data_IF_095700768110
#
_entry.id   IF_095700768110
#
_cell.length_a   1.000
_cell.length_b   1.000
_cell.length_c   1.000
_cell.angle_alpha   90.00
_cell.angle_beta   90.00
_cell.angle_gamma   90.00
#
_symmetry.space_group_name_H-M   'P 1'
#
loop_
_entity.id
_entity.type
_entity.pdbx_description
1 polymer ?
#
# COMPACT_ATOMS: atom_id res chain seq x y z
N UNK A 1 4.59 22.40 0.23
CA UNK A 1 3.98 21.85 1.79
C UNK A 1 4.79 20.47 2.11
N UNK A 2 4.88 19.62 1.31
CA UNK A 2 5.38 18.72 1.51
C UNK A 2 6.53 18.48 2.23
N UNK A 3 7.46 19.06 1.73
CA UNK A 3 9.17 19.25 2.33
C UNK A 3 9.03 20.04 3.14
N UNK A 4 8.47 21.09 3.49
CA UNK A 4 8.85 22.24 4.13
C UNK A 4 8.08 22.31 5.93
N UNK A 5 6.67 22.10 5.74
CA UNK A 5 6.19 22.09 7.10
C UNK A 5 5.48 20.27 7.27
N UNK A 6 4.91 19.82 6.81
CA UNK A 6 4.20 18.64 7.15
C UNK A 6 4.97 17.63 7.04
N UNK A 7 6.45 17.77 6.16
CA UNK A 7 7.51 16.35 6.37
C UNK A 7 8.43 16.57 7.09
N UNK A 8 9.10 17.78 7.87
CA UNK A 8 9.55 17.54 8.54
C UNK A 8 8.84 16.89 10.39
N UNK A 9 7.92 17.59 10.50
CA UNK A 9 7.10 17.35 11.75
C UNK A 9 6.86 15.93 11.56
N UNK A 10 6.16 15.06 10.13
CA UNK A 10 6.16 13.32 10.72
C UNK A 10 7.03 12.84 10.72
N UNK A 11 8.19 13.28 9.90
CA UNK A 11 9.61 13.01 10.49
C UNK A 11 10.33 12.73 11.89
N UNK A 12 9.59 13.99 12.47
CA UNK A 12 10.00 13.96 14.16
C UNK A 12 8.91 13.05 14.64
N UNK A 13 7.91 13.29 14.61
CA UNK A 13 6.98 12.52 15.01
C UNK A 13 7.68 10.81 14.79
N UNK A 14 7.71 9.79 13.73
CA UNK A 14 7.37 8.94 13.37
C UNK A 14 8.89 8.68 12.97
N UNK A 15 9.78 9.35 13.30
CA UNK A 15 11.08 8.68 12.88
C UNK A 15 11.64 7.70 11.53
N UNK A 16 10.52 7.58 10.49
CA UNK A 16 10.40 6.19 9.73
C UNK A 16 12.21 5.93 9.36
N UNK A 17 11.95 4.68 8.99
CA UNK A 17 13.30 3.86 8.81
C UNK A 17 12.75 3.61 7.65
N UNK A 18 13.76 3.33 6.42
CA UNK A 18 13.28 2.67 5.22
C UNK A 18 14.77 1.40 4.78
N UNK A 19 14.41 0.55 4.02
CA UNK A 19 15.12 -0.83 3.38
C UNK A 19 14.68 -0.80 2.42
N UNK A 20 16.11 -0.53 1.38
CA UNK A 20 15.70 -0.84 -0.22
C UNK A 20 15.10 0.00 -0.31
N UNK A 21 15.25 1.53 -0.32
CA UNK A 21 15.06 2.75 -1.18
C UNK A 21 15.47 2.56 -2.64
N UNK A 22 16.52 2.38 -2.52
CA UNK A 22 17.09 1.75 -4.14
C UNK A 22 16.18 0.74 -5.39
N UNK A 23 15.38 -0.11 -4.44
CA UNK A 23 14.71 -0.19 -5.39
C UNK A 23 13.84 0.53 -6.37
N UNK A 24 13.30 1.80 -5.90
CA UNK A 24 12.15 2.49 -6.52
C UNK A 24 13.16 3.09 -7.28
N UNK A 25 12.25 2.62 -8.98
CA UNK A 25 13.13 3.04 -9.82
C UNK A 25 13.50 5.16 -9.97
N UNK A 26 14.58 5.26 -10.58
CA UNK A 26 15.10 6.38 -10.83
C UNK A 26 14.31 7.22 -10.95
N UNK A 27 13.64 7.03 -12.46
CA UNK A 27 13.29 7.30 -13.67
C UNK A 27 11.97 6.30 -14.07
N UNK A 28 11.45 6.39 -15.35
CA UNK A 28 10.35 5.74 -15.91
C UNK A 28 9.00 5.18 -14.68
N UNK A 29 8.09 4.78 -15.40
CA UNK A 29 6.81 3.88 -14.66
C UNK A 29 7.50 2.78 -13.65
N UNK A 30 6.76 3.39 -12.66
CA UNK A 30 6.48 2.04 -11.72
C UNK A 30 5.13 1.56 -10.76
N UNK A 31 4.66 0.27 -10.69
CA UNK A 31 3.40 0.71 -9.52
C UNK A 31 4.23 0.34 -8.04
N UNK A 32 3.87 0.56 -7.12
CA UNK A 32 4.12 0.48 -5.82
C UNK A 32 3.23 0.17 -4.86
N UNK A 33 3.20 -1.39 -5.05
CA UNK A 33 2.00 -1.88 -4.01
C UNK A 33 2.20 -2.68 -2.74
N UNK A 34 1.67 -1.59 -1.83
CA UNK A 34 1.78 -1.57 -0.33
C UNK A 34 0.35 -2.71 0.38
N UNK A 35 0.59 -3.03 1.48
CA UNK A 35 0.19 -3.49 2.17
C UNK A 35 -1.04 -2.74 2.81
N UNK A 36 -1.89 -2.29 3.44
CA UNK A 36 -2.65 -1.24 3.97
C UNK A 36 -2.99 -1.57 5.21
N UNK A 37 -2.36 -0.92 6.38
CA UNK A 37 -2.69 -1.30 8.14
C UNK A 37 -3.91 -0.06 8.33
N UNK A 38 -3.07 0.91 8.20
CA UNK A 38 -3.46 2.61 8.57
C UNK A 38 -3.61 3.60 7.53
N UNK A 39 -4.23 4.80 8.06
CA UNK A 39 -4.71 6.16 7.33
C UNK A 39 -2.85 6.56 7.42
N UNK A 40 -2.29 6.63 7.96
CA UNK A 40 -1.19 6.99 7.94
C UNK A 40 0.21 6.61 6.70
N UNK A 41 -0.34 5.21 6.13
CA UNK A 41 0.58 4.60 5.33
C UNK A 41 0.51 5.84 4.47
N UNK A 42 -0.68 6.15 3.66
CA UNK A 42 -0.78 7.09 2.68
C UNK A 42 -0.29 8.65 2.75
N UNK A 43 0.45 8.97 3.75
CA UNK A 43 0.97 9.72 3.94
C UNK A 43 2.86 9.77 4.22
N UNK A 44 2.79 8.85 5.10
CA UNK A 44 4.15 8.41 4.87
C UNK A 44 5.24 8.01 3.91
N UNK A 45 4.55 6.89 3.36
CA UNK A 45 5.29 6.48 1.56
C UNK A 45 5.63 7.76 0.87
N UNK A 46 4.49 8.34 0.73
CA UNK A 46 4.90 9.80 0.21
C UNK A 46 5.93 10.61 0.55
N UNK A 47 6.40 10.52 1.73
CA UNK A 47 7.08 11.49 2.44
C UNK A 47 9.26 11.21 2.13
N UNK A 48 8.97 9.25 2.30
CA UNK A 48 10.34 8.73 2.22
C UNK A 48 10.98 8.58 0.68
N UNK A 49 10.02 8.75 -0.23
CA UNK A 49 10.30 9.14 -1.69
C UNK A 49 10.37 9.94 -2.07
N UNK A 50 11.85 10.54 -3.01
CA UNK A 50 11.83 11.37 -3.79
C UNK A 50 11.45 11.61 -5.20
N UNK A 51 10.73 10.90 -5.50
CA UNK A 51 9.84 11.03 -6.48
C UNK A 51 8.17 11.01 -6.29
N UNK A 52 7.67 11.58 -7.16
CA UNK A 52 6.01 12.28 -6.53
C UNK A 52 5.09 10.49 -6.88
N UNK A 53 4.59 9.75 -5.99
CA UNK A 53 3.84 9.08 -6.19
C UNK A 53 2.57 9.28 -5.85
N UNK A 54 1.56 8.83 -6.68
CA UNK A 54 0.23 9.04 -6.60
C UNK A 54 -0.86 8.28 -6.60
N UNK A 55 -1.92 7.99 -5.05
CA UNK A 55 -2.50 7.15 -5.18
C UNK A 55 -4.29 7.24 -5.11
N UNK A 56 -5.08 6.73 -5.41
CA UNK A 56 -6.05 7.04 -5.17
C UNK A 56 -6.99 6.68 -4.06
N UNK A 57 -7.74 8.24 -3.84
CA UNK A 57 -8.29 8.08 -2.85
C UNK A 57 -9.82 7.90 -3.07
N UNK A 58 -10.36 8.41 -1.62
CA UNK A 58 -12.15 8.10 -2.06
C UNK A 58 -12.26 9.49 -2.16
N UNK A 59 -13.22 10.12 -3.20
CA UNK A 59 -13.86 11.14 -3.54
C UNK A 59 -14.39 12.00 -2.39
N UNK A 60 -14.51 11.76 -1.09
CA UNK A 60 -15.80 12.33 -0.24
C UNK A 60 -14.23 13.22 0.66
N UNK A 61 -13.37 12.63 1.02
CA UNK A 61 -11.95 13.85 0.98
C UNK A 61 -11.77 14.61 0.25
N UNK A 62 -12.37 15.01 -0.66
CA UNK A 62 -12.24 16.13 -1.94
C UNK A 62 -13.84 16.98 -1.95
N UNK A 63 -14.98 16.48 -1.28
CA UNK A 63 -16.25 17.09 -1.55
C UNK A 63 -16.81 17.85 -0.14
N UNK A 64 -15.94 17.65 0.55
CA UNK A 64 -16.36 18.31 1.97
C UNK A 64 -16.37 19.74 1.96
N UNK A 65 -17.39 20.00 2.77
CA UNK A 65 -17.90 21.48 2.85
C UNK A 65 -17.05 22.39 3.75
N UNK A 66 -17.13 23.61 3.46
CA UNK A 66 -16.39 24.64 4.23
C UNK A 66 -14.76 24.47 4.73
N UNK A 67 -14.93 25.27 5.48
CA UNK A 67 -12.95 25.48 5.52
C UNK A 67 -12.20 23.87 5.93
N UNK A 68 -13.05 23.14 6.82
CA UNK A 68 -12.38 21.62 7.21
C UNK A 68 -12.04 21.32 5.49
N UNK A 69 -13.42 20.65 4.80
CA UNK A 69 -13.04 20.52 3.82
C UNK A 69 -12.45 20.97 2.79
N UNK A 70 -11.96 22.56 2.68
CA UNK A 70 -10.90 22.61 1.67
C UNK A 70 -9.42 22.42 2.46
N UNK A 71 -9.96 22.48 3.89
CA UNK A 71 -8.09 22.00 4.33
C UNK A 71 -7.75 20.46 4.34
N UNK A 72 -8.63 19.38 4.34
CA UNK A 72 -8.59 18.03 3.86
C UNK A 72 -8.56 18.05 2.31
N UNK A 73 -9.11 18.35 1.40
CA UNK A 73 -8.95 18.26 -0.38
C UNK A 73 -7.20 19.01 -0.60
N UNK A 74 -7.40 20.13 0.29
CA UNK A 74 -5.58 20.55 -0.20
C UNK A 74 -4.37 19.79 0.19
N UNK A 75 -5.14 19.48 1.71
CA UNK A 75 -3.39 18.22 2.70
C UNK A 75 -3.88 16.78 1.39
N UNK A 76 -4.84 16.43 0.96
CA UNK A 76 -5.11 15.05 0.49
C UNK A 76 -4.24 15.31 -1.12
N UNK A 77 -4.13 16.51 -2.21
CA UNK A 77 -4.25 16.66 -2.99
C UNK A 77 -2.21 17.15 -3.19
N UNK A 78 -1.67 17.61 -1.85
CA UNK A 78 -0.85 18.00 -1.62
C UNK A 78 0.17 16.60 -0.98
N UNK A 79 -0.56 15.61 -0.82
CA UNK A 79 0.25 14.27 -0.46
C UNK A 79 0.01 13.39 -2.01
N UNK A 80 -0.16 14.13 -3.21
CA UNK A 80 -0.22 12.77 -4.77
C UNK A 80 -1.51 12.32 -4.62
N UNK A 81 -2.76 11.83 -2.99
CA UNK A 81 -3.96 11.59 -3.62
C UNK A 81 -4.89 12.47 -4.89
N UNK A 82 -5.22 11.59 -5.49
CA UNK A 82 -6.42 11.77 -6.69
C UNK A 82 -7.78 11.50 -6.24
N UNK A 83 -8.43 12.13 -6.12
CA UNK A 83 -10.20 11.65 -5.88
C UNK A 83 -10.54 10.12 -7.08
N UNK A 84 -11.55 9.22 -6.87
CA UNK A 84 -11.83 8.77 -7.66
C UNK A 84 -13.07 8.30 -6.94
N UNK A 85 -14.57 8.29 -7.70
CA UNK A 85 -15.76 7.91 -7.30
C UNK A 85 -15.84 6.26 -7.14
N UNK A 86 -15.83 5.92 -5.78
CA UNK A 86 -16.11 4.48 -5.44
C UNK A 86 -17.14 4.33 -5.13
N UNK A 87 -18.45 5.02 -6.19
CA UNK A 87 -20.26 4.28 -6.14
C UNK A 87 -20.03 3.89 -7.34
N UNK A 88 -20.59 2.50 -6.93
CA UNK A 88 -20.93 1.68 -8.41
C UNK A 88 -19.75 0.83 -9.10
N UNK A 89 -20.61 0.30 -9.62
CA UNK A 89 -19.98 -0.19 -10.31
C UNK A 89 -18.50 -0.67 -11.26
N UNK A 90 -18.31 0.94 -11.68
CA UNK A 90 -17.87 1.56 -12.43
C UNK A 90 -16.45 2.05 -11.73
N UNK A 91 -16.46 2.09 -10.71
CA UNK A 91 -15.55 2.69 -9.92
C UNK A 91 -14.06 1.96 -10.11
N UNK A 92 -13.91 0.85 -9.97
CA UNK A 92 -12.59 0.31 -10.12
C UNK A 92 -12.00 0.23 -11.29
N UNK A 93 -13.07 0.59 -12.52
CA UNK A 93 -12.51 0.90 -14.34
C UNK A 93 -11.76 2.89 -14.10
N UNK A 94 -12.41 2.82 -13.61
CA UNK A 94 -12.08 4.97 -13.44
C UNK A 94 -10.78 5.19 -12.91
N UNK A 95 -10.31 3.77 -11.42
CA UNK A 95 -9.04 3.81 -10.91
C UNK A 95 -7.89 3.23 -11.67
N UNK A 96 -8.56 2.17 -12.21
CA UNK A 96 -7.52 1.64 -13.50
C UNK A 96 -7.21 2.64 -14.49
N UNK A 97 -8.42 3.34 -14.86
CA UNK A 97 -7.63 4.20 -16.33
C UNK A 97 -6.80 5.59 -15.25
N UNK A 98 -7.34 5.89 -14.24
CA UNK A 98 -6.12 6.87 -13.62
C UNK A 98 -4.70 6.29 -13.36
N UNK A 99 -4.96 5.38 -13.02
CA UNK A 99 -3.16 4.52 -13.30
C UNK A 99 -2.56 4.15 -14.33
N UNK A 100 -3.20 3.89 -15.20
CA UNK A 100 -2.35 3.58 -16.41
C UNK A 100 -2.01 4.79 -16.83
N UNK A 101 -3.20 6.02 -16.75
CA UNK A 101 -2.50 7.19 -17.35
C UNK A 101 -1.25 7.76 -17.12
N UNK A 102 -0.85 7.25 -15.20
CA UNK A 102 -0.35 8.12 -14.37
C UNK A 102 1.50 6.99 -14.90
N UNK A 103 1.30 6.00 -15.29
CA UNK A 103 2.17 4.99 -15.69
C UNK A 103 2.57 5.62 -17.19
N UNK A 104 1.64 5.25 -17.77
CA UNK A 104 2.17 6.18 -19.65
C UNK A 104 3.04 7.68 -19.39
N UNK A 105 2.43 8.27 -18.62
CA UNK A 105 3.24 9.45 -18.01
C UNK A 105 4.68 9.36 -17.71
N UNK A 106 5.08 8.47 -17.27
CA UNK A 106 5.92 7.71 -16.77
C UNK A 106 6.29 7.78 -15.04
N UNK A 107 5.32 8.08 -14.44
CA UNK A 107 4.82 8.45 -12.88
C UNK A 107 5.15 7.20 -12.00
N UNK A 108 5.23 7.33 -11.00
CA UNK A 108 5.06 6.08 -9.57
C UNK A 108 3.74 6.36 -9.28
N UNK A 109 2.63 4.89 -9.45
CA UNK A 109 1.47 4.76 -8.82
C UNK A 109 1.50 3.84 -7.81
N UNK A 110 1.21 4.66 -6.99
CA UNK A 110 0.70 3.65 -5.32
C UNK A 110 -1.15 2.84 -5.47
N UNK A 111 -0.74 1.47 -5.07
CA UNK A 111 -1.81 0.51 -4.89
C UNK A 111 -1.95 0.05 -3.52
N UNK A 112 -3.19 -0.14 -3.03
CA UNK A 112 -2.96 -1.19 -1.95
C UNK A 112 -4.23 -2.38 -2.62
N UNK A 113 -3.02 -3.42 -2.94
CA UNK A 113 -4.05 -4.58 -3.26
C UNK A 113 -5.34 -5.53 -2.55
N UNK A 114 -5.33 -4.94 -1.63
CA UNK A 114 -6.06 -5.19 -0.54
C UNK A 114 -7.16 -4.47 -0.49
N UNK A 115 -7.56 -3.35 -1.06
CA UNK A 115 -8.49 -2.45 -1.45
C UNK A 115 -8.85 -1.80 -0.41
N UNK A 116 -8.81 -2.21 0.70
CA UNK A 116 -8.77 -1.19 2.12
C UNK A 116 -7.98 -2.05 3.35
N UNK A 117 -8.09 -0.52 4.17
CA UNK A 117 -6.91 -1.45 5.61
C UNK A 117 -7.47 -2.36 5.85
N UNK A 118 -6.18 -3.67 6.36
CA UNK A 118 -6.70 -4.73 7.45
C UNK A 118 -6.90 -4.27 8.29
N UNK A 119 -8.60 -4.77 8.87
CA UNK A 119 -8.73 -4.90 10.22
C UNK A 119 -8.26 -5.45 11.79
N UNK A 120 -7.34 -6.18 11.53
CA UNK A 120 -6.57 -6.86 12.29
C UNK A 120 -5.38 -6.82 12.65
N UNK A 121 -4.54 -6.47 11.46
CA UNK A 121 -2.98 -6.39 10.89
C UNK A 121 -2.65 -7.47 10.32
N UNK A 122 -3.47 -8.41 9.85
CA UNK A 122 -3.23 -9.17 9.24
C UNK A 122 -3.23 -9.54 7.78
N UNK A 123 -2.47 -9.57 6.41
CA UNK A 123 -2.54 -9.40 5.65
C UNK A 123 -3.45 -10.16 4.72
N UNK A 124 -4.35 -9.84 3.62
CA UNK A 124 -5.52 -10.25 3.01
C UNK A 124 -5.88 -10.45 1.37
N UNK A 125 -6.48 -11.29 0.83
CA UNK A 125 -6.17 -11.55 -0.39
C UNK A 125 -6.09 -10.03 -0.97
N UNK A 126 -5.14 -10.27 -2.00
CA UNK A 126 -5.38 -9.09 -3.29
C UNK A 126 -6.67 -9.33 -4.25
N UNK A 127 -6.62 -7.92 -4.56
CA UNK A 127 -7.63 -7.80 -5.81
C UNK A 127 -6.93 -7.65 -7.10
N UNK A 128 -7.24 -8.21 -8.20
CA UNK A 128 -6.31 -8.63 -9.52
C UNK A 128 -6.42 -6.85 -10.01
N UNK A 129 -6.99 -6.12 -9.37
CA UNK A 129 -6.75 -4.41 -10.07
C UNK A 129 -4.95 -4.13 -10.28
N UNK A 130 -4.50 -4.64 -9.30
CA UNK A 130 -3.43 -4.50 -9.45
C UNK A 130 -2.04 -5.50 -10.48
N UNK A 131 -2.75 -6.92 -10.83
CA UNK A 131 -2.12 -7.33 -11.57
C UNK A 131 -2.19 -6.74 -13.42
N UNK A 132 -3.80 -6.55 -13.58
CA UNK A 132 -4.47 -5.51 -14.50
C UNK A 132 -3.36 -4.58 -14.61
N UNK A 133 -3.20 -3.38 -13.61
CA UNK A 133 -2.06 -2.86 -14.33
C UNK A 133 -1.21 -2.99 -14.40
N UNK A 134 -0.09 -4.17 -13.25
CA UNK A 134 1.05 -4.25 -14.49
C UNK A 134 1.13 -4.44 -15.85
N UNK A 135 -0.10 -5.77 -16.24
CA UNK A 135 0.10 -6.44 -17.48
C UNK A 135 0.07 -5.53 -18.69
N UNK A 136 -1.57 -4.38 -18.52
CA UNK A 136 -1.83 -3.51 -19.39
C UNK A 136 -0.61 -2.13 -19.49
N UNK A 137 0.15 -1.93 -18.39
CA UNK A 137 1.42 -0.84 -18.17
C UNK A 137 2.41 -1.60 -18.31
N UNK A 138 3.12 -2.82 -18.25
CA UNK A 138 4.30 -2.99 -18.70
C UNK A 138 4.61 -2.86 -17.24
N UNK A 139 4.84 -1.77 -16.46
CA UNK A 139 5.41 -1.24 -15.59
C UNK A 139 5.58 -2.15 -14.44
N UNK A 140 6.87 -2.03 -14.05
CA UNK A 140 7.33 -3.04 -12.67
C UNK A 140 6.82 -2.84 -11.34
N UNK A 141 6.13 -4.11 -10.52
CA UNK A 141 5.86 -3.44 -9.52
C UNK A 141 6.65 -4.07 -8.31
N UNK A 142 6.72 -2.85 -7.75
CA UNK A 142 7.59 -2.60 -6.79
C UNK A 142 6.71 -2.95 -4.88
N UNK A 143 6.91 -4.12 -4.50
CA UNK A 143 6.40 -4.16 -3.34
C UNK A 143 6.65 -3.49 -2.33
N UNK A 144 5.72 -2.85 -1.84
CA UNK A 144 6.27 -2.39 -0.18
C UNK A 144 5.65 -2.54 1.30
N UNK A 145 6.46 -3.24 2.37
CA UNK A 145 5.50 -2.91 3.22
C UNK A 145 5.72 -2.35 4.24
N UNK A 146 4.45 -1.94 4.78
CA UNK A 146 4.40 -0.63 6.14
C UNK A 146 4.48 -1.47 7.21
N UNK A 147 5.39 -1.08 8.31
CA UNK A 147 5.40 -1.83 9.71
C UNK A 147 5.12 -0.87 10.83
N UNK A 148 4.48 -1.23 11.56
CA UNK A 148 3.98 -0.41 12.77
C UNK A 148 3.11 0.34 12.66
N UNK A 149 2.31 0.90 11.65
CA UNK A 149 1.30 1.63 11.22
C UNK A 149 0.24 1.43 12.12
N UNK A 150 0.02 -0.06 11.73
CA UNK A 150 -1.58 -0.65 12.90
C UNK A 150 -1.13 -0.16 14.10
N UNK A 151 -0.16 -0.74 14.52
CA UNK A 151 0.03 0.43 16.44
C UNK A 151 0.22 1.72 16.23
N UNK A 152 0.93 2.45 15.58
CA UNK A 152 0.66 3.88 14.95
C UNK A 152 -0.88 4.66 15.39
N UNK A 153 -1.24 4.09 14.60
CA UNK A 153 -3.13 4.25 14.37
C UNK A 153 -3.89 3.50 14.08
N UNK A 154 -4.16 2.41 15.30
CA UNK A 154 -5.24 1.53 15.38
C UNK A 154 -6.78 1.91 14.63
N UNK A 155 -7.52 0.94 14.21
CA UNK A 155 -8.98 1.35 13.46
C UNK A 155 -9.68 1.98 14.60
N UNK A 156 -10.46 2.98 13.97
CA UNK A 156 -11.19 4.19 15.04
C UNK A 156 -10.58 5.32 15.79
N UNK A 157 -9.03 5.06 15.71
CA UNK A 157 -8.22 6.41 16.09
C UNK A 157 -7.85 7.19 14.90
N UNK A 158 -8.49 8.26 15.86
CA UNK A 158 -8.68 9.82 14.68
C UNK A 158 -6.58 10.29 14.56
N UNK A 159 -6.45 10.66 15.51
CA UNK A 159 -4.82 10.58 15.80
C UNK A 159 -3.94 9.59 16.07
N UNK A 160 -2.39 9.55 15.26
CA UNK A 160 -2.03 8.55 15.39
C UNK A 160 -0.65 9.16 16.60
N UNK A 161 -0.39 7.95 17.48
CA UNK A 161 0.70 8.33 18.33
C UNK A 161 1.56 8.34 17.47
N UNK A 162 2.66 9.31 18.15
CA UNK A 162 4.39 9.53 17.89
C UNK A 162 4.81 7.58 18.37
N UNK A 163 5.35 7.62 17.13
CA UNK A 163 6.11 5.71 17.01
C UNK A 163 6.94 5.82 16.27
N UNK A 164 8.36 5.04 16.07
CA UNK A 164 8.90 4.77 15.08
C UNK A 164 8.13 3.62 13.89
N UNK A 165 8.45 3.95 12.88
CA UNK A 165 7.36 3.11 11.73
C UNK A 165 8.22 2.62 11.04
N UNK A 166 8.57 1.75 9.79
CA UNK A 166 8.95 1.30 9.39
C UNK A 166 8.40 1.21 7.82
N UNK A 167 9.22 0.99 6.29
CA UNK A 167 8.85 0.74 5.20
C UNK A 167 10.02 -0.13 4.91
N UNK A 168 9.72 -1.23 4.38
CA UNK A 168 10.48 -2.31 3.37
C UNK A 168 10.24 -2.15 2.24
N UNK A 169 11.14 -1.82 1.25
CA UNK A 169 10.95 -2.06 -0.34
C UNK A 169 11.43 -3.47 -0.63
N UNK A 170 10.85 -4.01 -1.56
CA UNK A 170 11.16 -5.05 -2.05
C UNK A 170 11.56 -4.63 -3.77
N UNK A 171 12.72 -6.17 -4.21
CA UNK A 171 12.97 -5.96 -5.82
C UNK A 171 11.93 -5.83 -6.63
N UNK A 172 11.69 -5.22 -6.89
CA UNK A 172 10.99 -5.41 -8.88
C UNK A 172 10.88 -5.94 -9.44
N UNK A 173 9.04 -6.90 -8.83
CA UNK A 173 8.50 -7.94 -9.86
C UNK A 173 8.29 -7.48 -11.47
N UNK A 174 9.10 -7.73 -12.39
CA UNK A 174 8.42 -7.95 -13.72
C UNK A 174 7.33 -8.96 -14.35
N UNK A 175 6.35 -8.62 -14.74
CA UNK A 175 4.79 -9.51 -15.69
C UNK A 175 5.61 -9.35 -17.01
N UNK A 176 6.36 -8.40 -17.81
CA UNK A 176 6.46 -8.56 -19.44
C UNK A 176 6.52 -10.04 -19.66
N UNK A 177 6.62 -11.12 -19.32
CA UNK A 177 6.39 -12.07 -19.53
C UNK A 177 4.86 -12.87 -20.19
N UNK A 178 3.77 -12.18 -19.44
CA UNK A 178 2.52 -11.81 -19.55
C UNK A 178 1.94 -11.26 -20.15
N UNK A 179 2.48 -10.48 -21.29
CA UNK A 179 1.93 -9.68 -22.28
C UNK A 179 1.17 -10.01 -23.26
N UNK A 180 0.09 -9.59 -23.05
CA UNK A 180 -0.87 -10.04 -24.19
C UNK A 180 -2.26 -11.06 -23.75
N UNK A 181 -1.93 -10.78 -21.83
CA UNK A 181 -2.97 -12.26 -21.22
C UNK A 181 -3.86 -11.39 -19.97
N UNK A 182 -3.99 -9.98 -20.50
CA UNK A 182 -4.74 -9.13 -19.68
C UNK A 182 -5.78 -9.28 -19.21
N UNK A 183 -6.48 -10.32 -19.93
CA UNK A 183 -7.61 -11.01 -19.67
C UNK A 183 -8.24 -11.96 -19.29
N UNK A 184 -7.06 -12.72 -18.91
CA UNK A 184 -6.79 -14.41 -18.89
C UNK A 184 -6.73 -14.01 -17.07
N UNK A 185 -8.15 -14.64 -16.44
CA UNK A 185 -8.19 -14.97 -14.78
C UNK A 185 -7.11 -15.18 -14.30
N UNK A 186 -6.94 -16.37 -14.93
CA UNK A 186 -6.14 -17.10 -13.94
C UNK A 186 -4.61 -16.47 -14.04
N UNK A 187 -4.39 -15.81 -15.23
CA UNK A 187 -2.86 -15.06 -15.03
C UNK A 187 -2.90 -14.00 -14.35
N UNK A 188 -4.26 -13.36 -14.10
CA UNK A 188 -4.56 -11.97 -13.02
C UNK A 188 -4.27 -12.57 -11.70
N UNK A 189 -4.77 -14.06 -11.71
CA UNK A 189 -4.67 -14.49 -10.05
C UNK A 189 -3.95 -14.68 -9.51
N UNK A 190 -2.67 -15.43 -10.61
CA UNK A 190 -1.49 -15.58 -10.54
C UNK A 190 -0.68 -14.36 -10.26
N UNK A 191 -0.57 -13.72 -11.07
CA UNK A 191 -0.14 -12.34 -10.96
C UNK A 191 0.20 -11.38 -9.42
N UNK A 192 -1.35 -11.37 -9.46
CA UNK A 192 -1.63 -11.25 -7.93
C UNK A 192 -1.10 -12.17 -6.94
N UNK A 193 -1.35 -13.09 -6.63
CA UNK A 193 -0.63 -13.56 -5.47
C UNK A 193 0.81 -14.03 -5.36
N UNK A 194 1.66 -13.65 -6.75
CA UNK A 194 3.09 -13.53 -6.60
C UNK A 194 3.08 -11.74 -5.88
N UNK A 195 2.47 -10.43 -6.53
CA UNK A 195 2.75 -9.68 -5.39
C UNK A 195 2.38 -9.89 -4.05
N UNK A 196 1.40 -10.39 -3.95
CA UNK A 196 0.60 -10.78 -2.34
C UNK A 196 1.88 -11.87 -1.43
N UNK A 197 2.53 -12.61 -1.95
CA UNK A 197 3.51 -13.48 -1.61
C UNK A 197 4.75 -12.31 -0.91
N UNK A 198 5.13 -11.48 -1.88
CA UNK A 198 6.03 -10.77 -1.78
C UNK A 198 5.63 -9.85 -0.89
N UNK A 199 4.46 -8.82 -0.71
CA UNK A 199 4.09 -8.20 0.51
C UNK A 199 4.20 -8.96 1.37
N UNK A 200 3.71 -10.10 1.67
CA UNK A 200 4.16 -10.81 2.93
C UNK A 200 5.25 -11.58 3.43
N UNK A 201 6.24 -11.75 2.42
CA UNK A 201 7.27 -11.82 3.13
C UNK A 201 8.49 -10.61 3.03
N UNK A 202 8.02 -9.40 3.06
CA UNK A 202 8.43 -7.93 3.72
C UNK A 202 7.94 -7.74 5.06
N UNK A 203 6.39 -7.67 5.30
CA UNK A 203 5.73 -7.36 5.90
C UNK A 203 5.65 -8.39 7.25
N UNK A 204 6.15 -9.61 7.22
CA UNK A 204 6.16 -10.71 8.54
C UNK A 204 4.33 -10.52 8.83
N UNK A 205 3.37 -10.68 7.70
CA UNK A 205 2.39 -10.60 8.56
C UNK A 205 1.92 -12.08 8.01
N UNK A 206 0.68 -12.63 8.64
CA UNK A 206 0.09 -13.62 8.40
C UNK A 206 -1.05 -13.05 7.06
N UNK A 207 -0.69 -14.28 6.15
CA UNK A 207 -1.58 -13.74 5.32
C UNK A 207 -3.30 -14.75 5.33
N UNK A 208 -4.04 -14.18 4.67
CA UNK A 208 -5.49 -14.76 5.15
C UNK A 208 -5.93 -15.07 3.94
N UNK A 209 -6.71 -16.00 3.14
CA UNK A 209 -6.78 -16.25 1.71
C UNK A 209 -8.69 -15.82 1.77
N UNK A 210 -8.72 -14.70 1.95
CA UNK A 210 -10.47 -14.14 2.25
C UNK A 210 -10.26 -12.37 2.24
N UNK A 211 -10.79 -11.46 1.35
CA UNK A 211 -11.10 -10.08 0.94
C UNK A 211 -11.36 -9.53 2.27
N UNK A 212 -10.31 -8.35 3.15
CA UNK A 212 -10.63 -7.85 3.84
C UNK A 212 -11.59 -7.14 4.21
N UNK A 213 -12.58 -6.81 3.06
CA UNK A 213 -14.19 -6.40 3.19
C UNK A 213 -14.83 -7.82 4.00
N UNK A 214 -15.06 -8.86 3.64
CA UNK A 214 -15.58 -10.11 4.10
C UNK A 214 -14.99 -10.08 5.58
N UNK A 215 -14.01 -9.89 5.90
CA UNK A 215 -13.27 -10.05 7.02
C UNK A 215 -14.41 -8.93 8.48
N UNK A 216 -14.00 -7.45 7.37
CA UNK A 216 -14.72 -6.25 7.85
C UNK A 216 -16.17 -6.68 8.50
N UNK A 217 -17.23 -7.61 7.62
CA UNK A 217 -18.24 -7.84 7.69
C UNK A 217 -18.67 -8.78 8.70
N UNK A 218 -17.53 -9.71 8.52
CA UNK A 218 -18.14 -10.68 9.54
C UNK A 218 -17.55 -10.30 11.12
N UNK A 219 -16.81 -9.13 11.26
CA UNK A 219 -16.34 -8.59 12.61
C UNK A 219 -17.50 -7.61 12.85
N UNK A 220 -17.69 -6.98 12.02
CA UNK A 220 -18.95 -5.83 11.97
C UNK A 220 -20.42 -6.76 12.95
N UNK A 221 -20.22 -8.29 12.30
CA UNK A 221 -21.85 -9.31 12.53
C UNK A 221 -21.48 -9.73 13.78
N UNK A 222 -20.12 -9.34 14.42
CA UNK A 222 -20.11 -10.11 15.72
C UNK A 222 -20.01 -11.87 15.42
N UNK A 223 -19.10 -12.48 14.83
CA UNK A 223 -18.42 -13.31 13.87
C UNK A 223 -17.15 -13.41 14.91
N UNK A 224 -17.04 -14.36 15.62
CA UNK A 224 -15.13 -14.25 15.50
C UNK A 224 -15.02 -15.53 15.01
N UNK A 225 -14.01 -15.53 14.47
CA UNK A 225 -12.98 -16.50 13.75
C UNK A 225 -12.82 -17.66 15.19
N UNK A 226 -13.68 -18.83 14.55
CA UNK A 226 -13.11 -20.10 15.58
C UNK A 226 -11.50 -20.03 14.04
N UNK A 227 -10.64 -20.52 14.80
CA UNK A 227 -9.25 -20.07 14.87
C UNK A 227 -9.47 -21.46 13.94
N UNK A 228 -9.06 -22.00 12.47
CA UNK A 228 -7.94 -22.47 11.58
C UNK A 228 -6.64 -22.73 12.11
N UNK A 229 -6.17 -23.46 11.70
CA UNK A 229 -4.37 -22.95 11.85
C UNK A 229 -4.33 -22.21 10.83
N UNK A 230 -3.39 -20.77 10.89
CA UNK A 230 -2.37 -19.93 10.04
C UNK A 230 -2.40 -20.58 8.82
N UNK A 231 -2.80 -20.25 7.66
CA UNK A 231 -2.24 -20.93 6.62
C UNK A 231 -0.99 -20.06 6.23
N UNK A 232 -0.13 -21.68 6.29
CA UNK A 232 1.40 -21.29 6.25
C UNK A 232 1.57 -21.02 4.81
N UNK A 233 1.03 -21.06 4.11
CA UNK A 233 1.23 -21.47 2.41
C UNK A 233 1.29 -20.33 2.40
N UNK A 234 2.21 -19.79 1.06
CA UNK A 234 2.02 -18.89 0.04
C UNK A 234 1.20 -19.29 -0.84
N UNK A 235 0.28 -17.61 -1.34
CA UNK A 235 -0.15 -18.38 -2.34
C UNK A 235 0.38 -19.22 -4.09
N UNK A 236 -0.04 -20.07 -4.31
CA UNK A 236 0.75 -20.59 -5.37
C UNK A 236 1.30 -21.68 -4.64
N UNK A 237 0.97 -22.85 -3.53
CA UNK A 237 1.83 -23.79 -2.72
C UNK A 237 2.98 -23.66 -2.52
N UNK A 238 3.53 -22.79 -2.45
CA UNK A 238 5.23 -22.58 -1.84
C UNK A 238 5.00 -22.65 -0.47
N UNK A 239 6.07 -23.46 0.47
CA UNK A 239 6.07 -23.09 1.43
C UNK A 239 5.98 -21.30 1.93
N UNK A 240 5.48 -21.15 3.01
CA UNK A 240 6.03 -19.77 3.44
C UNK A 240 7.82 -19.50 4.08
N UNK A 241 8.00 -18.72 3.69
CA UNK A 241 9.56 -18.40 4.59
C UNK A 241 9.29 -18.63 5.97
N UNK A 242 10.27 -18.66 6.92
CA UNK A 242 10.43 -18.47 8.12
C UNK A 242 10.07 -16.55 8.29
N UNK A 243 9.28 -15.89 8.55
CA UNK A 243 9.14 -14.88 8.00
C UNK A 243 8.99 -13.74 9.86
N UNK A 244 10.25 -13.55 9.95
CA UNK A 244 10.87 -12.35 10.70
C UNK A 244 10.12 -11.19 10.86
N UNK A 245 9.45 -10.35 11.48
CA UNK A 245 9.20 -8.88 11.48
C UNK A 245 9.81 -7.91 10.91
N UNK A 246 10.57 -7.44 9.98
CA UNK A 246 11.36 -6.73 10.04
C UNK A 246 11.82 -5.20 11.19
N UNK A 247 12.65 -5.61 11.69
CA UNK A 247 13.76 -4.71 12.99
C UNK A 247 14.22 -3.56 12.21
N UNK A 248 13.87 -2.56 12.96
CA UNK A 248 14.75 -1.45 12.74
C UNK A 248 16.27 -1.71 12.43
N UNK A 249 16.97 -1.16 11.73
CA UNK A 249 18.58 -0.94 11.57
C UNK A 249 19.10 -0.57 13.47
N UNK A 250 20.07 -2.28 13.31
CA UNK A 250 20.52 -1.34 15.06
C UNK A 250 21.59 -0.52 15.04
N UNK A 251 22.28 0.17 14.29
CA UNK A 251 22.99 0.94 13.92
C UNK A 251 22.68 2.30 12.97
N UNK A 252 22.40 3.50 13.21
CA UNK A 252 22.71 4.56 12.93
C UNK A 252 23.38 5.06 13.75
N UNK A 253 24.58 5.83 13.43
CA UNK A 253 25.32 6.67 14.22
C UNK A 253 24.53 8.22 14.15
N UNK A 254 24.54 8.71 15.40
CA UNK A 254 23.76 9.67 15.46
C UNK A 254 24.33 10.87 14.07
N UNK A 255 23.13 11.05 13.37
CA UNK A 255 23.62 12.48 12.52
C UNK A 255 24.15 13.25 13.24
N UNK A 256 25.04 13.79 13.54
CA UNK A 256 25.34 15.44 14.07
C UNK A 256 25.27 16.04 13.07
N UNK A 257 24.30 17.12 13.71
CA UNK A 257 23.52 18.57 12.95
C UNK A 257 24.85 19.13 13.61
N UNK A 258 25.30 19.64 12.38
CA UNK A 258 25.98 20.79 12.32
C UNK A 258 25.25 21.58 11.48
#
# INVERSE_FOLDING_TARGET
>A
MKRVLVGPLLRVLFRPWVRGIENIPGDGPAIVASNHLAVIDSFILPLVLDREIVFIGKSEYFTGTGLKGRITAGFMRGVGTIPVDRSGGKASEAALRTGLKRLDEGGLFGIYPEGTRSPDGRLYRGKTGVARLALESGAPVVPVAMVGTDKAQPIGRRIPRPMRIGIVIGEPLDFRRYTGMESDRFILRSVTDEIMYSLMSLSGQEYVDIYAATQKARLAAGVRQTGGPPSTAAPGGRPAPDVQVPEPPQDLPGASVD
#
